data_IF_617866211740
#
_entry.id   IF_617866211740
#
_cell.length_a   1.000
_cell.length_b   1.000
_cell.length_c   1.000
_cell.angle_alpha   90.00
_cell.angle_beta   90.00
_cell.angle_gamma   90.00
#
_symmetry.space_group_name_H-M   'P 1'
#
loop_
_entity.id
_entity.type
_entity.pdbx_description
1 polymer ?
#
# COMPACT_ATOMS: atom_id res chain seq x y z
N UNK A 1 16.86 4.84 -7.14
CA UNK A 1 15.56 4.13 -7.34
C UNK A 1 16.32 3.10 -8.60
N UNK A 2 16.51 1.93 -9.02
CA UNK A 2 16.50 1.27 -9.75
C UNK A 2 15.30 1.22 -10.63
N UNK A 3 16.00 1.59 -12.18
CA UNK A 3 15.04 1.30 -12.92
C UNK A 3 14.77 0.03 -13.04
N UNK A 4 12.72 0.07 -12.78
CA UNK A 4 12.31 -1.19 -13.11
C UNK A 4 12.84 -2.26 -14.27
N UNK A 5 13.12 -3.39 -14.06
CA UNK A 5 13.40 -3.99 -15.04
C UNK A 5 12.49 -4.22 -15.94
N UNK A 6 11.43 -3.83 -16.44
CA UNK A 6 10.47 -3.35 -17.44
C UNK A 6 10.58 -2.53 -18.27
N UNK A 7 11.06 -0.89 -17.52
CA UNK A 7 11.38 0.21 -18.20
C UNK A 7 12.92 -0.36 -18.67
N UNK A 8 13.87 -1.00 -18.56
CA UNK A 8 15.11 -0.94 -19.15
C UNK A 8 14.83 -1.70 -20.22
N UNK A 9 13.83 -2.92 -20.49
CA UNK A 9 13.42 -3.86 -21.62
C UNK A 9 12.49 -2.89 -22.35
N UNK A 10 11.60 -2.59 -22.18
CA UNK A 10 10.84 -1.28 -23.16
C UNK A 10 12.10 -0.26 -23.98
N UNK A 11 13.11 0.45 -22.70
CA UNK A 11 13.63 0.91 -23.38
C UNK A 11 15.09 0.60 -24.65
N UNK A 12 15.37 -0.75 -24.33
CA UNK A 12 16.22 -1.80 -25.02
C UNK A 12 15.36 -1.74 -26.56
N UNK A 13 13.65 -2.25 -26.07
CA UNK A 13 12.79 -2.03 -27.58
C UNK A 13 13.08 -0.64 -28.75
N UNK A 14 13.02 0.37 -27.79
CA UNK A 14 13.19 1.62 -28.43
C UNK A 14 14.62 1.41 -29.46
N UNK A 15 15.29 1.28 -29.42
CA UNK A 15 16.57 1.56 -29.80
C UNK A 15 16.56 0.30 -30.52
N UNK A 16 16.07 -0.57 -30.77
CA UNK A 16 16.09 -2.07 -31.84
C UNK A 16 14.90 -1.30 -32.55
N UNK A 17 14.00 -0.34 -32.22
CA UNK A 17 12.96 0.08 -33.38
C UNK A 17 13.78 0.85 -33.97
N UNK A 18 14.16 1.81 -33.29
CA UNK A 18 14.98 3.37 -33.93
C UNK A 18 16.05 2.55 -34.94
N UNK A 19 16.76 1.46 -34.56
CA UNK A 19 17.76 0.99 -35.68
C UNK A 19 17.15 0.58 -36.42
N UNK A 20 15.91 -0.40 -36.63
CA UNK A 20 14.98 -0.80 -37.83
C UNK A 20 14.60 0.15 -38.73
N UNK A 21 14.40 1.09 -38.12
CA UNK A 21 13.64 2.25 -39.13
C UNK A 21 14.95 2.96 -39.90
N UNK A 22 16.15 3.19 -39.01
CA UNK A 22 17.44 3.81 -39.96
C UNK A 22 17.35 2.98 -40.97
N UNK A 23 17.86 1.58 -40.73
CA UNK A 23 18.16 0.54 -41.84
C UNK A 23 17.35 -0.10 -42.45
N UNK A 24 16.12 0.04 -42.56
CA UNK A 24 14.34 -0.47 -43.64
C UNK A 24 14.99 -0.97 -44.30
N UNK A 25 15.99 0.04 -45.20
CA UNK A 25 16.32 -0.47 -46.64
C UNK A 25 17.15 -1.63 -46.80
N UNK A 26 18.22 -1.68 -45.81
CA UNK A 26 19.10 -2.75 -46.07
C UNK A 26 18.96 -4.25 -45.45
N UNK A 27 16.97 -3.70 -44.55
CA UNK A 27 16.55 -5.14 -44.16
C UNK A 27 16.27 -6.41 -45.13
N UNK A 28 17.13 -7.05 -45.35
CA UNK A 28 16.50 -8.71 -46.84
C UNK A 28 15.05 -9.18 -46.00
N UNK A 29 14.40 -9.04 -44.91
CA UNK A 29 13.54 -9.73 -44.40
C UNK A 29 12.35 -8.74 -44.19
N UNK A 30 10.85 -9.26 -44.38
CA UNK A 30 9.71 -8.47 -44.18
C UNK A 30 9.82 -8.43 -42.65
N UNK A 31 10.24 -7.26 -42.22
CA UNK A 31 10.13 -6.85 -40.67
C UNK A 31 8.77 -5.95 -40.58
N UNK A 32 7.92 -6.46 -39.94
CA UNK A 32 6.92 -5.90 -39.69
C UNK A 32 6.92 -4.68 -38.48
N UNK A 33 7.84 -3.76 -39.30
CA UNK A 33 8.23 -2.60 -38.13
C UNK A 33 6.81 -1.88 -37.12
N UNK A 34 5.94 -1.94 -38.05
CA UNK A 34 4.62 -1.01 -37.71
C UNK A 34 3.78 -1.87 -36.69
N UNK A 35 3.85 -3.35 -36.84
CA UNK A 35 3.61 -3.93 -35.54
C UNK A 35 4.38 -4.24 -34.43
N UNK A 36 5.81 -3.96 -34.43
CA UNK A 36 6.99 -3.54 -33.33
C UNK A 36 6.60 -2.31 -32.82
N UNK A 37 6.45 -1.34 -33.56
CA UNK A 37 6.12 0.28 -33.43
C UNK A 37 4.91 0.04 -31.99
N UNK A 38 4.05 -0.68 -33.27
CA UNK A 38 2.55 -0.99 -32.15
C UNK A 38 2.40 -1.59 -30.57
N UNK A 39 3.37 -2.40 -30.47
CA UNK A 39 3.20 -3.24 -29.62
C UNK A 39 4.17 -2.37 -28.42
N UNK A 40 5.16 -2.14 -28.91
CA UNK A 40 6.11 -1.32 -27.60
C UNK A 40 5.33 0.29 -27.40
N UNK A 41 4.61 0.91 -28.25
CA UNK A 41 3.42 2.09 -27.57
C UNK A 41 2.44 1.38 -26.41
N UNK A 42 1.95 0.45 -27.09
CA UNK A 42 0.74 0.10 -26.01
C UNK A 42 1.56 -0.75 -24.52
N UNK A 43 2.71 -1.37 -24.82
CA UNK A 43 3.45 -1.42 -23.76
C UNK A 43 3.79 -0.25 -23.02
N UNK A 44 4.48 0.80 -23.36
CA UNK A 44 5.07 2.16 -22.64
C UNK A 44 3.19 2.70 -21.84
N UNK A 45 1.87 2.87 -22.87
CA UNK A 45 0.87 2.67 -22.23
C UNK A 45 0.82 2.15 -20.83
N UNK A 46 1.12 0.69 -21.07
CA UNK A 46 0.45 0.57 -19.66
C UNK A 46 1.41 0.69 -18.77
N UNK A 47 2.96 0.14 -18.84
CA UNK A 47 3.76 0.97 -18.04
C UNK A 47 3.34 1.95 -17.25
N UNK A 48 2.41 2.87 -17.72
CA UNK A 48 2.21 4.42 -16.92
C UNK A 48 0.92 4.02 -15.80
N UNK A 49 0.27 3.31 -16.80
CA UNK A 49 -1.06 2.71 -15.85
C UNK A 49 -0.44 2.43 -14.63
N UNK A 50 0.64 1.25 -14.86
CA UNK A 50 1.16 0.72 -13.58
C UNK A 50 1.66 2.22 -12.48
N UNK A 51 2.44 2.88 -13.03
CA UNK A 51 3.18 4.01 -12.11
C UNK A 51 1.44 4.52 -11.77
N UNK A 52 0.95 5.01 -12.04
CA UNK A 52 -0.67 5.93 -11.79
C UNK A 52 -1.06 5.21 -10.85
N UNK A 53 -1.47 3.46 -10.35
CA UNK A 53 -1.95 2.55 -9.93
C UNK A 53 -0.70 2.96 -8.76
N UNK A 54 0.32 2.49 -8.71
CA UNK A 54 0.92 2.39 -7.61
C UNK A 54 1.25 3.62 -6.99
N UNK A 55 1.00 4.94 -7.56
CA UNK A 55 0.81 6.14 -6.78
C UNK A 55 -0.32 5.75 -6.29
N UNK A 56 -1.84 5.93 -6.74
CA UNK A 56 -2.98 5.83 -6.16
C UNK A 56 -3.15 4.67 -5.10
N UNK A 57 -2.04 3.49 -5.43
CA UNK A 57 -2.08 2.56 -3.91
C UNK A 57 -1.31 3.17 -2.37
N UNK A 58 -0.54 3.81 -2.84
CA UNK A 58 0.34 4.55 -1.92
C UNK A 58 -0.31 5.67 -1.13
N UNK A 59 -1.08 6.45 -1.84
CA UNK A 59 -1.80 7.63 -1.29
C UNK A 59 -2.89 6.87 -0.65
N UNK A 60 -3.67 5.71 -1.23
CA UNK A 60 -4.90 5.04 -0.40
C UNK A 60 -4.11 4.52 1.16
N UNK A 61 -3.22 4.30 0.99
CA UNK A 61 -2.23 2.95 2.33
C UNK A 61 -2.03 4.08 2.74
N UNK A 62 -1.66 5.44 2.71
CA UNK A 62 -1.10 6.69 3.47
C UNK A 62 -2.63 7.22 4.11
N UNK A 63 -3.65 7.41 3.30
CA UNK A 63 -5.30 7.66 3.83
C UNK A 63 -5.67 6.86 4.91
N UNK A 64 -5.55 5.38 4.86
CA UNK A 64 -5.88 4.53 5.35
C UNK A 64 -5.69 4.36 7.00
N UNK A 65 -3.65 4.35 6.79
CA UNK A 65 -3.13 4.41 8.32
C UNK A 65 -3.44 5.88 8.93
N UNK A 66 -3.74 6.93 8.08
CA UNK A 66 -4.32 7.95 9.13
C UNK A 66 -5.43 7.68 9.20
N UNK A 67 -6.80 7.19 8.65
CA UNK A 67 -8.09 7.41 9.30
C UNK A 67 -7.63 6.57 10.28
N UNK A 68 -6.71 4.83 10.82
CA UNK A 68 -6.82 4.18 11.42
C UNK A 68 -6.21 4.87 12.61
N UNK A 69 -5.40 5.78 12.57
CA UNK A 69 -5.11 6.66 13.57
C UNK A 69 -5.93 7.44 14.25
N UNK A 70 -6.71 8.27 13.55
CA UNK A 70 -7.54 8.80 14.26
C UNK A 70 -9.28 8.11 14.82
N UNK A 71 -9.53 7.06 13.90
CA UNK A 71 -10.44 6.08 14.31
C UNK A 71 -9.51 5.86 16.24
N UNK A 72 -8.33 5.53 16.15
CA UNK A 72 -7.78 4.91 17.33
C UNK A 72 -8.11 5.92 18.65
N UNK A 73 -7.56 7.12 18.33
CA UNK A 73 -7.86 8.07 19.14
C UNK A 73 -8.69 8.27 19.74
N UNK A 74 -9.90 8.43 18.45
CA UNK A 74 -11.39 8.52 18.79
C UNK A 74 -11.75 7.53 19.74
N UNK A 75 -11.59 6.00 19.22
CA UNK A 75 -11.76 5.29 20.44
C UNK A 75 -11.82 5.08 21.51
N UNK A 76 -10.35 5.39 21.91
CA UNK A 76 -9.78 5.83 23.39
C UNK A 76 -10.06 7.15 24.07
N UNK A 77 -10.71 8.20 23.25
CA UNK A 77 -11.39 9.33 24.38
C UNK A 77 -12.73 8.58 24.35
N UNK A 78 -13.68 7.68 23.51
CA UNK A 78 -14.86 7.38 24.46
C UNK A 78 -15.04 6.19 25.05
N UNK A 79 -14.07 5.58 24.93
CA UNK A 79 -14.03 4.65 25.99
C UNK A 79 -13.06 5.22 27.19
N UNK A 80 -12.18 6.23 27.76
CA UNK A 80 -12.42 6.79 28.66
C UNK A 80 -13.53 7.83 29.06
N UNK A 81 -14.58 8.19 28.39
CA UNK A 81 -15.58 9.20 28.61
C UNK A 81 -16.52 8.12 29.46
N UNK A 82 -16.56 6.97 28.81
CA UNK A 82 -17.63 6.04 29.27
C UNK A 82 -16.73 5.15 30.57
N UNK A 83 -15.68 5.18 30.88
CA UNK A 83 -15.23 4.93 31.63
C UNK A 83 -14.93 5.59 33.11
N UNK A 84 -15.04 7.37 32.38
CA UNK A 84 -15.36 8.01 33.70
C UNK A 84 -17.05 8.18 33.90
N UNK A 85 -18.09 8.09 33.02
CA UNK A 85 -19.27 8.11 33.55
C UNK A 85 -19.83 6.54 34.39
N UNK A 86 -19.33 5.58 34.13
CA UNK A 86 -19.42 4.40 34.76
C UNK A 86 -18.48 3.66 35.59
N UNK A 87 -17.56 4.18 35.51
CA UNK A 87 -16.12 3.48 36.56
C UNK A 87 -15.73 2.27 36.10
N UNK A 88 -14.23 2.39 36.38
CA UNK A 88 -13.41 1.33 35.32
C UNK A 88 -13.98 -0.23 35.31
N UNK A 89 -14.43 -0.70 36.09
CA UNK A 89 -14.73 -1.77 37.27
C UNK A 89 -16.08 -2.30 36.37
N UNK A 90 -16.92 -1.71 35.89
CA UNK A 90 -18.40 -1.20 35.60
C UNK A 90 -18.71 -2.35 34.39
N UNK A 91 -19.41 -3.46 34.96
CA UNK A 91 -19.92 -4.76 34.09
C UNK A 91 -20.36 -3.82 32.79
N UNK A 92 -21.23 -2.64 33.20
CA UNK A 92 -22.36 -2.26 31.91
C UNK A 92 -21.01 -1.78 30.67
N UNK A 93 -19.85 -1.44 31.26
CA UNK A 93 -19.25 -1.40 30.15
C UNK A 93 -18.52 -2.65 28.97
N UNK A 94 -19.52 -3.54 29.26
CA UNK A 94 -18.90 -5.12 28.45
C UNK A 94 -20.56 -4.75 27.53
N UNK A 95 -21.45 -4.19 27.64
CA UNK A 95 -22.23 -3.43 26.34
C UNK A 95 -21.91 -2.88 25.55
N UNK A 96 -20.31 -1.54 25.24
CA UNK A 96 -19.99 -1.12 24.47
C UNK A 96 -19.03 -1.96 24.29
N UNK A 97 -18.82 -3.22 24.31
CA UNK A 97 -17.32 -4.05 24.20
C UNK A 97 -16.02 -3.96 24.66
N UNK A 98 -16.28 -2.63 25.98
CA UNK A 98 -15.15 -2.44 26.40
C UNK A 98 -15.16 -3.40 28.09
N UNK A 99 -13.90 -4.12 28.25
CA UNK A 99 -13.44 -4.84 29.03
C UNK A 99 -13.35 -4.31 30.13
N UNK A 100 -14.21 -4.29 31.15
CA UNK A 100 -13.82 -3.81 32.27
C UNK A 100 -12.55 -4.37 33.03
N UNK A 101 -11.78 -3.55 34.01
CA UNK A 101 -10.97 -3.39 34.85
C UNK A 101 -11.38 -4.69 36.11
N UNK A 102 -11.18 -6.00 35.76
CA UNK A 102 -11.04 -6.64 37.04
C UNK A 102 -10.01 -6.56 38.32
N UNK A 103 -10.22 -6.07 39.62
CA UNK A 103 -9.44 -5.85 40.73
C UNK A 103 -8.81 -7.12 40.78
N UNK A 104 -7.28 -7.18 40.55
CA UNK A 104 -6.37 -7.62 40.97
C UNK A 104 -6.14 -7.79 42.34
N UNK A 105 -6.59 -9.27 42.99
CA UNK A 105 -5.46 -9.29 44.15
C UNK A 105 -4.25 -9.20 44.17
N UNK A 106 -3.41 -7.60 44.45
CA UNK A 106 -2.12 -8.28 44.99
C UNK A 106 -1.79 -9.27 45.70
N UNK A 107 -1.39 -10.37 45.09
CA UNK A 107 -0.48 -11.45 45.98
C UNK A 107 -0.14 -10.64 46.70
N UNK A 108 0.16 -10.67 48.09
CA UNK A 108 1.63 -10.63 49.03
C UNK A 108 2.48 -11.21 48.57
N UNK A 109 3.99 -10.92 48.61
CA UNK A 109 5.32 -11.06 48.67
C UNK A 109 5.59 -11.77 49.73
N UNK A 110 5.58 -12.95 49.18
CA UNK A 110 5.78 -13.91 50.47
C UNK A 110 7.41 -13.91 50.65
N UNK A 111 7.14 -13.27 51.86
CA UNK A 111 8.77 -13.20 53.12
C UNK A 111 9.43 -15.11 52.90
N UNK A 112 10.36 -14.23 51.89
CA UNK A 112 11.25 -15.54 52.82
C UNK A 112 11.97 -15.63 53.80
N UNK A 113 12.06 -16.51 54.63
CA UNK A 113 12.48 -16.27 55.91
C UNK A 113 13.77 -17.74 55.72
#
# INVERSE_FOLDING_TARGET
MGKSAYAERINACDVILSGLKKNEKELALPVKIAGFAKLLADAKAEDKVQEELKAKTQESTVRLNKLMKDLKDDSARIISSLQGQYGKKNEKLEEFGIKPLKSGRRKPAAKQQ
#
